data_IF_013996760804
#
_entry.id   IF_013996760804
#
_cell.length_a   1.000
_cell.length_b   1.000
_cell.length_c   1.000
_cell.angle_alpha   90.00
_cell.angle_beta   90.00
_cell.angle_gamma   90.00
#
_symmetry.space_group_name_H-M   'P 1'
#
loop_
_entity.id
_entity.type
_entity.pdbx_description
1 polymer ?
#
# COMPACT_ATOMS: atom_id res chain seq x y z
N UNK A 1 -41.80 -20.57 8.13
CA UNK A 1 -41.97 -20.90 9.36
C UNK A 1 -40.75 -21.40 9.95
N UNK A 2 -40.22 -20.79 11.23
CA UNK A 2 -39.22 -21.06 12.36
C UNK A 2 -39.06 -22.70 12.19
N UNK A 3 -37.87 -23.32 11.88
CA UNK A 3 -37.75 -24.62 12.47
C UNK A 3 -37.50 -24.25 13.67
N UNK A 4 -38.24 -25.10 14.46
CA UNK A 4 -37.96 -25.37 16.36
C UNK A 4 -36.34 -25.50 16.57
N UNK A 5 -35.44 -25.46 16.81
CA UNK A 5 -33.78 -26.29 17.08
C UNK A 5 -34.40 -26.87 18.47
N UNK A 6 -34.25 -28.06 18.25
CA UNK A 6 -33.95 -28.45 20.19
C UNK A 6 -32.86 -28.76 20.75
N UNK A 7 -32.91 -28.19 21.52
CA UNK A 7 -31.68 -27.99 22.68
C UNK A 7 -31.43 -29.06 23.44
N UNK A 8 -30.84 -29.89 24.06
CA UNK A 8 -31.06 -30.88 24.80
C UNK A 8 -30.73 -30.56 26.30
N UNK A 9 -31.77 -30.68 26.83
CA UNK A 9 -32.03 -30.66 28.32
C UNK A 9 -30.48 -30.63 29.17
N UNK A 10 -29.84 -31.37 29.15
CA UNK A 10 -28.37 -31.53 29.32
C UNK A 10 -27.33 -30.00 29.18
N UNK A 11 -28.03 -29.58 28.14
CA UNK A 11 -26.78 -28.32 27.43
C UNK A 11 -27.55 -27.62 28.54
N UNK A 12 -28.59 -27.18 29.16
CA UNK A 12 -28.90 -26.29 29.40
C UNK A 12 -28.38 -25.78 31.38
N UNK A 13 -27.07 -26.42 32.00
CA UNK A 13 -26.55 -26.47 33.18
C UNK A 13 -25.55 -25.25 32.71
N UNK A 14 -24.69 -25.28 33.58
CA UNK A 14 -23.43 -24.54 33.79
C UNK A 14 -22.36 -25.08 33.56
N UNK A 15 -21.12 -25.06 32.77
CA UNK A 15 -19.83 -25.81 32.94
C UNK A 15 -18.94 -25.15 33.17
N UNK A 16 -18.50 -25.51 34.13
CA UNK A 16 -17.83 -24.37 34.99
C UNK A 16 -16.04 -24.92 35.01
N UNK A 17 -15.93 -25.24 33.95
CA UNK A 17 -14.43 -26.42 33.46
C UNK A 17 -13.32 -25.08 33.12
N UNK A 18 -13.83 -23.65 33.24
CA UNK A 18 -12.75 -22.99 32.33
C UNK A 18 -12.03 -21.87 33.95
N UNK A 19 -10.94 -22.50 34.47
CA UNK A 19 -10.46 -21.69 35.55
C UNK A 19 -9.50 -20.35 35.47
N UNK A 20 -8.94 -20.29 34.36
CA UNK A 20 -7.83 -19.50 33.80
C UNK A 20 -8.75 -19.58 32.69
N UNK A 21 -8.00 -18.03 31.98
CA UNK A 21 -8.35 -17.50 30.93
C UNK A 21 -8.26 -18.43 29.74
N UNK A 22 -9.24 -18.61 28.77
CA UNK A 22 -8.90 -19.60 27.78
C UNK A 22 -8.02 -19.68 26.73
N UNK A 23 -7.24 -20.30 26.29
CA UNK A 23 -6.18 -20.54 25.82
C UNK A 23 -6.41 -20.14 24.35
N UNK A 24 -5.67 -19.48 23.49
CA UNK A 24 -6.02 -18.80 22.04
C UNK A 24 -5.85 -20.52 20.78
N UNK A 25 -5.92 -21.87 21.81
CA UNK A 25 -6.32 -22.93 20.98
C UNK A 25 -7.71 -23.27 21.31
N UNK A 26 -8.11 -22.94 22.69
CA UNK A 26 -9.35 -23.35 22.74
C UNK A 26 -10.33 -22.27 21.71
N UNK A 27 -9.75 -21.04 21.71
CA UNK A 27 -10.77 -19.95 20.91
C UNK A 27 -10.86 -20.57 19.86
N UNK A 28 -9.68 -21.14 18.97
CA UNK A 28 -9.57 -21.71 17.19
C UNK A 28 -10.43 -22.55 17.45
N UNK A 29 -9.92 -23.45 18.20
CA UNK A 29 -11.49 -25.00 18.51
C UNK A 29 -12.77 -24.51 18.31
N UNK A 30 -13.48 -23.60 19.11
CA UNK A 30 -14.70 -22.40 19.14
C UNK A 30 -14.55 -22.64 17.39
N UNK A 31 -14.10 -21.53 17.27
CA UNK A 31 -14.01 -20.99 15.84
C UNK A 31 -14.22 -22.06 14.65
N UNK A 32 -13.47 -23.10 14.62
CA UNK A 32 -13.18 -24.29 13.82
C UNK A 32 -14.76 -25.02 13.98
N UNK A 33 -15.19 -25.47 15.54
CA UNK A 33 -15.99 -26.23 15.59
C UNK A 33 -17.78 -25.57 15.05
N UNK A 34 -17.86 -23.45 14.93
CA UNK A 34 -18.86 -23.12 15.15
C UNK A 34 -18.88 -23.28 12.69
N UNK A 35 -17.24 -23.79 12.29
CA UNK A 35 -17.29 -23.00 11.05
C UNK A 35 -18.17 -24.39 10.12
N UNK A 36 -17.68 -25.64 10.93
CA UNK A 36 -17.68 -27.15 10.75
C UNK A 36 -19.66 -27.66 10.67
N UNK A 37 -19.50 -27.19 12.07
CA UNK A 37 -21.34 -27.73 12.56
C UNK A 37 -22.52 -26.30 12.40
N UNK A 38 -22.12 -24.94 12.16
CA UNK A 38 -23.04 -23.82 11.97
C UNK A 38 -23.73 -23.28 12.81
N UNK A 39 -23.07 -24.10 14.37
CA UNK A 39 -24.16 -24.59 15.19
C UNK A 39 -22.90 -24.12 16.65
N UNK A 40 -23.07 -23.18 17.32
CA UNK A 40 -22.01 -22.28 18.24
C UNK A 40 -22.93 -23.27 19.74
N UNK A 41 -23.86 -24.11 19.60
CA UNK A 41 -24.59 -23.85 20.73
C UNK A 41 -24.37 -25.64 21.16
N UNK A 42 -23.93 -26.07 20.22
CA UNK A 42 -23.03 -27.55 20.44
C UNK A 42 -21.78 -27.66 20.56
N UNK A 43 -21.55 -26.54 20.71
CA UNK A 43 -19.67 -26.84 21.73
C UNK A 43 -19.38 -27.18 22.56
N UNK A 44 -18.95 -28.40 23.29
CA UNK A 44 -19.13 -28.83 24.62
C UNK A 44 -19.07 -28.05 25.32
N UNK A 45 -18.29 -26.83 25.52
CA UNK A 45 -17.60 -26.03 26.47
C UNK A 45 -18.58 -24.84 26.67
N UNK A 46 -19.62 -24.83 25.96
CA UNK A 46 -20.73 -23.01 25.57
C UNK A 46 -21.64 -24.17 27.11
N UNK A 47 -21.68 -22.65 28.12
CA UNK A 47 -22.74 -22.49 29.22
C UNK A 47 -24.21 -21.88 28.73
N UNK A 48 -25.08 -22.51 29.00
CA UNK A 48 -26.03 -21.98 27.79
C UNK A 48 -27.04 -21.06 29.23
N UNK A 49 -26.83 -20.87 30.62
CA UNK A 49 -27.19 -20.22 31.30
C UNK A 49 -27.03 -18.20 31.03
N UNK A 50 -28.40 -17.67 31.19
CA UNK A 50 -27.83 -16.39 31.30
C UNK A 50 -26.55 -16.07 32.54
N UNK A 51 -26.15 -15.09 32.22
CA UNK A 51 -25.30 -14.08 32.92
C UNK A 51 -25.66 -13.52 33.66
N UNK A 52 -25.30 -13.48 35.18
CA UNK A 52 -25.49 -12.46 36.29
C UNK A 52 -25.17 -10.95 35.92
N UNK A 53 -26.12 -9.85 36.45
CA UNK A 53 -26.48 -8.81 36.08
C UNK A 53 -24.76 -8.20 36.34
N UNK A 54 -24.37 -8.17 37.29
CA UNK A 54 -23.13 -8.09 37.85
C UNK A 54 -22.02 -8.89 37.66
N UNK A 55 -22.43 -9.59 36.55
CA UNK A 55 -21.00 -10.47 36.42
C UNK A 55 -19.82 -9.94 35.59
N UNK A 56 -18.50 -10.53 35.78
CA UNK A 56 -17.26 -9.56 34.83
C UNK A 56 -17.45 -10.59 33.83
N UNK A 57 -17.31 -9.94 32.30
CA UNK A 57 -17.00 -10.17 31.24
C UNK A 57 -15.75 -9.86 30.78
N UNK A 58 -14.78 -11.09 29.86
CA UNK A 58 -13.78 -10.91 29.01
C UNK A 58 -13.91 -11.53 27.98
N UNK A 59 -14.07 -10.83 26.58
CA UNK A 59 -14.35 -11.14 25.28
C UNK A 59 -13.07 -11.80 25.02
N UNK A 60 -12.80 -13.02 24.23
CA UNK A 60 -11.86 -13.32 23.97
C UNK A 60 -11.54 -13.66 22.60
N UNK A 61 -12.95 -13.79 21.75
CA UNK A 61 -12.61 -13.49 19.91
C UNK A 61 -14.21 -12.99 19.79
N UNK A 62 -14.15 -12.82 18.78
CA UNK A 62 -15.45 -12.93 17.24
C UNK A 62 -15.66 -14.02 17.25
N UNK A 63 -16.72 -14.76 16.32
CA UNK A 63 -17.51 -15.51 15.63
C UNK A 63 -18.21 -14.93 14.80
N UNK A 64 -18.05 -15.47 13.69
CA UNK A 64 -19.13 -15.29 12.79
C UNK A 64 -19.83 -17.37 12.60
N UNK A 65 -21.25 -17.64 12.01
CA UNK A 65 -21.83 -18.36 11.94
C UNK A 65 -22.13 -18.25 10.46
N UNK A 66 -21.79 -19.68 9.76
CA UNK A 66 -22.01 -19.89 8.20
C UNK A 66 -23.30 -19.58 7.86
N UNK A 67 -23.48 -18.70 6.44
CA UNK A 67 -24.74 -18.47 6.20
C UNK A 67 -24.81 -18.10 4.94
N UNK A 68 -25.90 -18.63 4.06
CA UNK A 68 -26.41 -17.80 2.79
C UNK A 68 -25.84 -16.02 2.99
N UNK A 69 -25.71 -15.42 1.93
CA UNK A 69 -26.13 -14.17 1.52
C UNK A 69 -27.58 -13.60 1.87
N UNK A 70 -28.20 -12.75 2.27
CA UNK A 70 -29.45 -12.26 2.88
C UNK A 70 -30.06 -13.38 4.05
N UNK A 71 -29.48 -14.10 4.98
CA UNK A 71 -30.47 -14.55 5.96
C UNK A 71 -29.83 -13.55 6.91
N UNK A 72 -30.46 -13.54 8.32
CA UNK A 72 -30.27 -12.51 8.76
C UNK A 72 -29.77 -13.36 10.07
N UNK A 73 -30.39 -14.39 10.41
CA UNK A 73 -29.95 -15.36 11.67
C UNK A 73 -29.89 -16.47 10.95
N UNK A 74 -29.08 -17.38 11.56
CA UNK A 74 -29.21 -19.08 11.52
C UNK A 74 -29.26 -20.00 12.97
N UNK A 75 -28.64 -19.51 13.69
CA UNK A 75 -28.55 -20.72 14.86
C UNK A 75 -28.92 -19.91 16.04
N UNK A 76 -30.07 -20.86 16.80
CA UNK A 76 -30.38 -20.15 18.29
C UNK A 76 -29.20 -20.03 19.16
N UNK A 77 -29.75 -19.19 20.05
CA UNK A 77 -29.11 -18.45 21.46
C UNK A 77 -30.03 -19.36 22.45
N UNK A 78 -28.79 -20.04 23.40
CA UNK A 78 -29.15 -20.99 24.24
C UNK A 78 -29.62 -20.39 25.66
N UNK A 79 -28.91 -18.97 25.82
CA UNK A 79 -29.42 -18.26 27.01
C UNK A 79 -30.48 -17.14 26.96
N UNK A 80 -30.76 -17.25 25.50
CA UNK A 80 -32.58 -16.28 25.53
C UNK A 80 -33.29 -16.86 24.44
N UNK A 81 -33.34 -16.83 23.70
CA UNK A 81 -33.90 -17.63 22.52
C UNK A 81 -33.52 -19.33 22.01
N UNK A 82 -33.66 -20.05 22.92
CA UNK A 82 -33.23 -21.69 22.45
C UNK A 82 -34.00 -21.99 21.65
N UNK A 83 -34.97 -21.83 20.98
CA UNK A 83 -35.79 -22.54 19.81
C UNK A 83 -35.94 -21.37 18.59
N UNK A 84 -34.99 -20.10 18.48
CA UNK A 84 -35.29 -19.12 17.38
C UNK A 84 -33.58 -18.95 17.26
N UNK A 85 -33.30 -18.43 15.85
CA UNK A 85 -32.57 -18.19 15.65
C UNK A 85 -31.83 -16.59 15.40
N UNK A 86 -30.65 -16.54 16.43
CA UNK A 86 -29.97 -15.76 16.68
C UNK A 86 -28.77 -15.22 16.46
N UNK A 87 -27.70 -16.05 16.10
CA UNK A 87 -26.24 -16.02 15.73
C UNK A 87 -26.13 -15.78 14.46
N UNK A 88 -25.66 -14.72 13.68
CA UNK A 88 -25.70 -14.75 12.34
C UNK A 88 -23.72 -14.04 12.70
N UNK A 89 -23.82 -12.62 12.81
CA UNK A 89 -21.87 -12.14 12.27
C UNK A 89 -21.95 -11.29 13.76
N UNK A 90 -20.46 -11.12 14.09
CA UNK A 90 -20.12 -10.67 15.29
C UNK A 90 -20.97 -11.05 16.51
N UNK A 91 -20.92 -12.31 16.80
CA UNK A 91 -20.60 -13.04 17.79
C UNK A 91 -19.48 -13.05 19.19
N UNK A 92 -19.89 -13.08 19.97
CA UNK A 92 -18.37 -13.31 20.85
C UNK A 92 -17.99 -14.33 21.64
N UNK A 93 -17.06 -14.78 21.76
CA UNK A 93 -16.31 -15.67 22.71
C UNK A 93 -16.57 -14.93 23.85
N UNK A 94 -17.57 -15.31 25.18
CA UNK A 94 -16.98 -14.42 26.16
C UNK A 94 -16.50 -15.45 27.74
N UNK A 95 -16.01 -15.28 28.10
CA UNK A 95 -15.84 -16.15 29.08
C UNK A 95 -15.87 -15.12 30.60
N UNK A 96 -16.31 -15.77 31.61
CA UNK A 96 -16.76 -15.12 32.72
C UNK A 96 -16.22 -15.94 34.12
N UNK A 97 -15.19 -15.32 34.62
CA UNK A 97 -14.34 -15.74 35.02
C UNK A 97 -14.74 -16.20 36.65
N UNK A 98 -15.10 -15.66 37.32
CA UNK A 98 -16.08 -15.87 38.51
C UNK A 98 -16.69 -17.40 38.63
N UNK A 99 -17.36 -17.20 36.92
CA UNK A 99 -18.30 -19.23 36.86
C UNK A 99 -17.47 -19.72 36.07
N UNK A 100 -16.28 -19.48 35.94
CA UNK A 100 -15.13 -20.81 35.07
C UNK A 100 -15.84 -20.58 33.92
N UNK A 101 -16.99 -20.24 32.91
CA UNK A 101 -17.81 -20.43 32.13
C UNK A 101 -17.23 -19.75 31.00
N UNK A 102 -17.47 -20.45 29.71
CA UNK A 102 -17.81 -20.18 28.38
C UNK A 102 -18.98 -19.63 27.96
N UNK A 103 -19.12 -18.58 27.26
CA UNK A 103 -20.31 -17.85 26.84
C UNK A 103 -20.45 -17.85 25.66
N UNK A 104 -20.98 -18.58 24.78
CA UNK A 104 -21.10 -17.94 23.18
C UNK A 104 -22.31 -17.05 22.88
N UNK A 105 -22.18 -15.76 22.86
CA UNK A 105 -23.01 -14.68 23.23
C UNK A 105 -23.36 -14.11 21.75
N UNK A 106 -24.43 -13.26 21.49
CA UNK A 106 -25.00 -12.29 20.61
C UNK A 106 -23.77 -11.37 20.97
N UNK A 107 -23.58 -10.11 19.79
CA UNK A 107 -22.90 -9.29 19.86
C UNK A 107 -23.32 -7.93 20.97
N UNK A 108 -24.94 -7.65 21.21
CA UNK A 108 -25.07 -7.29 21.85
C UNK A 108 -25.90 -7.62 23.26
N UNK A 109 -25.77 -9.21 23.21
CA UNK A 109 -26.61 -9.82 24.11
C UNK A 109 -26.35 -9.02 25.71
N UNK A 110 -24.61 -8.79 26.26
CA UNK A 110 -24.53 -8.77 27.07
C UNK A 110 -24.35 -7.49 27.97
N UNK A 111 -24.43 -6.54 26.67
CA UNK A 111 -24.92 -5.03 26.37
C UNK A 111 -26.63 -4.89 27.33
N UNK A 112 -27.39 -5.55 27.02
CA UNK A 112 -28.76 -5.02 27.54
C UNK A 112 -28.56 -5.63 29.31
N UNK A 113 -27.82 -6.38 29.71
CA UNK A 113 -27.56 -7.17 31.53
C UNK A 113 -26.16 -6.17 31.78
N UNK A 114 -25.47 -5.64 31.41
CA UNK A 114 -24.47 -4.95 32.01
C UNK A 114 -24.02 -4.21 30.60
N UNK A 115 -23.94 -3.03 30.47
CA UNK A 115 -23.62 -2.05 29.38
C UNK A 115 -22.12 -1.71 30.19
N UNK A 116 -21.89 -1.20 30.82
CA UNK A 116 -20.45 -1.12 31.20
C UNK A 116 -19.41 -1.77 31.18
N UNK A 117 -20.08 -3.05 31.38
CA UNK A 117 -18.96 -4.11 31.49
C UNK A 117 -18.70 -4.98 30.02
N UNK A 118 -19.82 -4.69 29.35
CA UNK A 118 -19.91 -5.21 27.62
C UNK A 118 -18.78 -3.75 27.03
N UNK A 119 -19.07 -1.98 27.51
CA UNK A 119 -18.17 -1.78 26.65
C UNK A 119 -16.55 -2.04 26.80
N UNK A 120 -16.30 -2.02 28.59
CA UNK A 120 -14.93 -2.42 28.92
C UNK A 120 -14.44 -3.67 28.41
N UNK A 121 -15.23 -4.85 27.90
CA UNK A 121 -14.72 -5.95 27.69
C UNK A 121 -14.40 -5.48 25.97
N UNK A 122 -15.53 -4.79 25.27
CA UNK A 122 -15.44 -4.87 23.85
C UNK A 122 -13.65 -3.72 23.41
N UNK A 123 -13.44 -2.66 24.76
CA UNK A 123 -12.46 -1.84 24.55
C UNK A 123 -11.37 -2.72 24.45
N UNK A 124 -11.00 -3.29 25.76
CA UNK A 124 -10.26 -4.68 25.49
C UNK A 124 -9.93 -5.80 24.61
N UNK A 125 -10.86 -6.41 23.88
CA UNK A 125 -10.77 -6.94 22.72
C UNK A 125 -10.09 -6.17 21.66
N UNK A 126 -10.77 -4.90 21.93
CA UNK A 126 -10.02 -4.28 20.35
C UNK A 126 -8.90 -3.99 20.53
N UNK A 127 -8.72 -3.62 21.98
CA UNK A 127 -6.75 -3.55 21.82
C UNK A 127 -5.95 -4.56 21.95
N UNK A 128 -6.73 -5.89 22.41
CA UNK A 128 -5.75 -7.04 22.14
C UNK A 128 -5.69 -7.69 20.77
N UNK A 129 -6.97 -7.43 19.56
CA UNK A 129 -6.76 -7.44 18.41
C UNK A 129 -5.91 -6.54 17.91
N UNK A 130 -5.84 -5.25 18.07
CA UNK A 130 -4.94 -4.39 17.29
C UNK A 130 -3.32 -4.52 17.65
N UNK A 131 -3.35 -5.07 19.11
CA UNK A 131 -1.63 -5.55 19.90
C UNK A 131 -1.61 -6.57 18.52
N UNK A 132 -2.14 -7.86 18.41
CA UNK A 132 -1.81 -9.00 17.55
C UNK A 132 -1.74 -8.69 16.45
N UNK A 133 -2.39 -8.01 15.90
CA UNK A 133 -2.20 -7.71 14.26
C UNK A 133 -1.35 -6.69 14.11
N UNK A 134 -0.64 -6.12 15.06
CA UNK A 134 0.94 -5.06 14.76
C UNK A 134 1.68 -5.89 14.69
N UNK A 135 1.79 -7.37 15.85
CA UNK A 135 2.75 -7.59 15.87
C UNK A 135 3.15 -8.68 15.06
N UNK A 136 2.13 -9.61 14.40
CA UNK A 136 1.98 -10.46 12.63
C UNK A 136 2.46 -9.19 12.07
N UNK A 137 1.81 -8.34 11.85
CA UNK A 137 2.88 -7.29 10.34
C UNK A 137 3.94 -7.06 10.78
N UNK A 138 4.42 -7.04 11.64
CA UNK A 138 5.63 -6.96 12.47
C UNK A 138 6.63 -8.30 11.79
N UNK A 139 6.11 -9.69 12.09
CA UNK A 139 6.72 -10.46 11.92
C UNK A 139 6.27 -10.71 10.72
N UNK A 140 5.67 -10.50 9.93
CA UNK A 140 5.10 -11.06 8.53
C UNK A 140 6.65 -10.52 7.40
N UNK A 141 7.12 -8.82 7.75
CA UNK A 141 8.26 -8.22 7.42
C UNK A 141 9.81 -8.88 7.87
N UNK A 142 9.43 -9.25 9.51
CA UNK A 142 11.19 -9.94 9.37
C UNK A 142 12.22 -10.17 8.91
N UNK A 143 11.73 -11.59 7.83
CA UNK A 143 12.49 -11.89 6.85
C UNK A 143 12.99 -11.07 5.65
N UNK A 144 11.93 -9.45 5.88
CA UNK A 144 12.41 -8.78 4.58
C UNK A 144 12.77 -7.83 4.76
N UNK A 145 12.77 -7.54 5.56
CA UNK A 145 14.13 -5.97 6.53
C UNK A 145 15.48 -6.24 5.74
N UNK A 146 16.10 -6.98 6.01
CA UNK A 146 17.59 -7.29 5.68
C UNK A 146 17.61 -7.14 3.69
N UNK A 147 16.84 -7.70 3.03
CA UNK A 147 16.66 -8.08 1.90
C UNK A 147 16.26 -6.45 1.36
N UNK A 148 15.49 -5.45 2.30
CA UNK A 148 14.78 -4.13 1.66
C UNK A 148 16.37 -3.42 1.73
N UNK A 149 16.47 -3.44 2.65
CA UNK A 149 18.08 -2.61 3.46
C UNK A 149 19.23 -2.28 2.40
N UNK A 150 19.36 -4.21 2.09
CA UNK A 150 20.46 -4.30 0.68
C UNK A 150 19.80 -3.75 -0.64
N UNK A 151 18.56 -3.65 -1.08
CA UNK A 151 18.30 -3.37 -2.10
C UNK A 151 18.30 -1.69 -1.83
N UNK A 152 18.02 -1.16 -0.97
CA UNK A 152 18.02 0.38 -0.86
C UNK A 152 19.13 0.68 -0.75
N UNK A 153 20.87 -0.19 -0.49
CA UNK A 153 21.87 0.38 -0.28
C UNK A 153 22.73 0.27 -1.90
N UNK A 154 21.91 -0.87 -2.82
CA UNK A 154 22.24 -0.70 -4.22
C UNK A 154 21.86 -0.19 -5.03
N UNK A 155 20.27 0.77 -5.13
CA UNK A 155 19.60 1.44 -5.46
C UNK A 155 20.30 2.93 -5.26
N UNK A 156 20.63 3.42 -4.04
CA UNK A 156 21.26 4.44 -3.94
C UNK A 156 21.95 5.32 -4.84
N UNK A 157 23.14 4.85 -5.69
CA UNK A 157 24.22 5.07 -5.85
C UNK A 157 23.48 5.66 -7.70
N UNK A 158 22.51 4.44 -7.87
CA UNK A 158 21.98 4.34 -9.49
C UNK A 158 20.68 5.74 -9.46
N UNK A 159 20.15 6.09 -8.13
CA UNK A 159 19.05 6.74 -7.89
C UNK A 159 20.04 8.21 -8.18
N UNK A 160 21.35 8.11 -7.06
CA UNK A 160 22.15 9.52 -7.37
C UNK A 160 22.41 9.96 -8.65
N UNK A 161 23.02 8.66 -9.90
CA UNK A 161 23.29 9.14 -10.48
C UNK A 161 22.33 9.42 -11.98
N UNK A 162 20.96 8.82 -12.05
CA UNK A 162 20.12 9.52 -12.55
C UNK A 162 19.44 11.08 -12.10
N UNK A 163 19.37 11.06 -10.43
CA UNK A 163 19.12 12.58 -10.69
C UNK A 163 20.00 13.07 -10.99
N UNK A 164 20.99 13.03 -10.59
CA UNK A 164 22.15 14.27 -11.16
C UNK A 164 21.87 14.83 -12.96
N UNK A 165 22.16 13.26 -13.65
CA UNK A 165 21.74 13.36 -15.16
C UNK A 165 20.32 14.11 -15.53
N UNK A 166 19.12 14.01 -14.69
CA UNK A 166 17.44 14.79 -14.85
C UNK A 166 18.06 16.21 -14.74
N UNK A 167 18.97 16.62 -13.41
CA UNK A 167 19.19 17.75 -13.22
C UNK A 167 19.84 18.43 -14.07
N UNK A 168 20.86 18.02 -14.71
CA UNK A 168 21.73 18.27 -15.92
C UNK A 168 21.62 18.88 -16.93
N UNK A 169 20.20 17.23 -17.15
CA UNK A 169 19.38 17.48 -18.70
C UNK A 169 18.27 18.68 -19.00
N UNK A 170 17.57 19.05 -17.55
CA UNK A 170 16.50 20.19 -17.18
C UNK A 170 17.38 21.35 -17.12
N UNK A 171 18.16 21.61 -16.48
CA UNK A 171 19.26 22.57 -16.91
C UNK A 171 19.79 23.44 -18.69
N UNK A 172 20.38 21.92 -19.00
CA UNK A 172 20.84 22.22 -20.26
C UNK A 172 19.95 23.00 -21.15
N UNK A 173 18.48 22.21 -21.31
CA UNK A 173 17.17 22.85 -21.61
C UNK A 173 17.03 24.43 -21.74
N UNK A 174 17.00 24.33 -20.26
CA UNK A 174 16.60 25.83 -19.60
C UNK A 174 17.52 27.15 -19.53
N UNK A 175 18.69 26.86 -19.67
CA UNK A 175 19.82 27.77 -19.36
C UNK A 175 20.46 27.83 -20.63
N UNK A 176 21.06 26.43 -21.05
CA UNK A 176 21.81 26.80 -22.09
C UNK A 176 21.03 26.76 -24.00
N UNK A 177 20.48 26.30 -23.76
CA UNK A 177 19.25 26.27 -24.97
C UNK A 177 17.78 27.03 -24.92
N UNK A 178 17.60 27.50 -24.01
CA UNK A 178 16.45 28.03 -23.94
C UNK A 178 15.08 27.74 -23.98
N UNK A 179 15.24 26.60 -23.99
CA UNK A 179 13.71 25.47 -24.44
C UNK A 179 13.20 25.01 -23.78
N UNK A 180 11.88 25.46 -23.36
CA UNK A 180 10.52 25.02 -22.28
C UNK A 180 10.07 23.87 -22.89
N UNK A 181 11.11 22.67 -23.03
CA UNK A 181 10.37 21.67 -23.08
C UNK A 181 9.47 20.93 -22.67
N UNK A 182 8.65 21.21 -21.67
CA UNK A 182 8.20 20.61 -20.77
C UNK A 182 6.33 20.97 -22.08
N UNK A 183 6.63 22.36 -22.37
CA UNK A 183 5.38 22.72 -24.01
C UNK A 183 5.57 21.97 -24.76
N UNK A 184 7.02 20.90 -25.54
CA UNK A 184 6.71 20.69 -26.38
C UNK A 184 6.83 18.82 -25.56
N UNK A 185 6.88 18.45 -24.88
CA UNK A 185 6.33 16.95 -24.28
C UNK A 185 5.77 16.85 -23.17
N UNK A 186 4.72 16.40 -23.42
CA UNK A 186 4.00 16.46 -22.21
C UNK A 186 3.15 14.84 -21.83
N UNK A 187 3.32 13.98 -21.11
CA UNK A 187 3.21 12.73 -20.28
C UNK A 187 3.99 11.81 -21.31
N UNK A 188 4.93 12.28 -21.61
CA UNK A 188 5.71 11.63 -22.68
C UNK A 188 5.62 11.29 -24.45
N UNK A 189 4.36 12.59 -24.53
CA UNK A 189 4.02 13.00 -25.86
C UNK A 189 5.07 14.05 -26.61
N UNK A 190 5.88 13.79 -27.18
CA UNK A 190 6.84 14.58 -28.00
C UNK A 190 6.00 15.69 -29.36
N UNK A 191 6.12 16.77 -29.16
CA UNK A 191 5.01 17.79 -30.53
C UNK A 191 6.24 18.49 -30.70
N UNK A 192 5.96 19.23 -32.21
CA UNK A 192 6.30 20.33 -32.96
C UNK A 192 5.34 21.26 -33.26
N UNK A 193 5.65 22.51 -33.75
CA UNK A 193 4.51 23.54 -34.07
C UNK A 193 4.30 23.24 -35.74
N UNK A 194 3.24 23.56 -35.94
CA UNK A 194 2.87 23.99 -37.08
C UNK A 194 1.93 24.75 -37.57
N UNK A 195 2.78 25.63 -38.41
CA UNK A 195 1.84 26.81 -38.77
C UNK A 195 0.91 26.25 -39.93
N UNK A 196 -0.59 26.30 -39.33
CA UNK A 196 -1.66 26.11 -40.47
C UNK A 196 -2.60 26.86 -40.79
N UNK A 197 -2.66 27.37 -42.11
CA UNK A 197 -3.95 27.96 -42.12
C UNK A 197 -5.24 28.00 -42.14
N UNK A 198 -6.06 28.28 -40.79
CA UNK A 198 -7.38 28.20 -40.63
C UNK A 198 -8.47 28.83 -41.04
N UNK A 199 -9.65 28.63 -41.71
CA UNK A 199 -10.34 29.70 -42.04
C UNK A 199 -10.95 30.30 -41.03
N UNK A 200 -11.18 31.68 -41.07
CA UNK A 200 -11.80 32.43 -39.77
C UNK A 200 -12.55 33.43 -40.48
N UNK A 201 -13.72 33.47 -39.99
CA UNK A 201 -14.95 34.30 -40.29
C UNK A 201 -14.64 35.72 -40.08
N UNK A 202 -14.17 36.75 -40.85
CA UNK A 202 -14.66 37.64 -39.96
C UNK A 202 -15.67 38.83 -39.99
N UNK A 203 -15.87 40.15 -39.32
CA UNK A 203 -17.02 40.39 -38.53
C UNK A 203 -17.94 41.12 -39.95
N UNK A 204 -17.58 41.38 -41.10
CA UNK A 204 -18.30 40.98 -42.43
C UNK A 204 -18.83 40.00 -43.14
N UNK A 205 -18.62 38.91 -42.26
CA UNK A 205 -19.39 37.57 -43.24
C UNK A 205 -18.06 36.84 -44.18
N UNK A 206 -17.41 37.41 -43.91
CA UNK A 206 -16.03 36.76 -45.11
C UNK A 206 -15.39 35.87 -44.63
N UNK A 207 -14.99 34.93 -45.45
CA UNK A 207 -14.20 33.45 -45.07
C UNK A 207 -12.72 34.27 -45.12
N UNK A 208 -12.02 34.61 -44.11
CA UNK A 208 -10.64 34.58 -44.20
C UNK A 208 -9.53 33.71 -44.08
N UNK A 209 -8.27 33.99 -44.64
CA UNK A 209 -7.27 32.74 -43.94
C UNK A 209 -6.89 33.72 -42.19
N UNK A 210 -6.77 32.65 -41.17
CA UNK A 210 -5.68 32.99 -40.25
C UNK A 210 -4.39 31.92 -39.85
N UNK A 211 -3.26 32.13 -40.14
CA UNK A 211 -2.60 31.43 -39.42
C UNK A 211 -2.98 31.38 -37.76
N UNK A 212 -2.94 29.58 -37.15
CA UNK A 212 -2.94 29.29 -36.46
C UNK A 212 -1.66 28.53 -35.96
N UNK A 213 -1.30 28.20 -34.87
CA UNK A 213 -0.17 27.23 -34.40
C UNK A 213 -1.16 25.70 -34.12
N UNK A 214 -0.86 25.21 -34.48
CA UNK A 214 -0.97 23.53 -33.89
C UNK A 214 0.19 22.75 -33.57
N UNK A 215 -0.44 21.61 -32.83
CA UNK A 215 0.78 20.51 -32.47
C UNK A 215 0.80 19.62 -32.58
N UNK A 216 1.44 18.85 -33.62
CA UNK A 216 1.54 17.87 -34.38
C UNK A 216 2.70 16.63 -33.20
N UNK A 217 1.98 15.75 -33.26
CA UNK A 217 2.45 14.89 -32.82
C UNK A 217 3.75 13.63 -33.28
N UNK A 218 5.08 13.91 -33.15
CA UNK A 218 6.00 12.97 -33.77
C UNK A 218 6.59 12.32 -32.97
N UNK A 219 6.63 12.14 -31.90
CA UNK A 219 7.19 10.68 -31.04
C UNK A 219 6.50 10.63 -29.78
N UNK A 220 6.71 9.18 -29.21
CA UNK A 220 6.61 9.21 -27.84
C UNK A 220 8.14 8.54 -26.81
N UNK A 221 8.62 9.69 -26.02
CA UNK A 221 9.75 9.39 -25.08
C UNK A 221 9.42 8.38 -23.83
N UNK A 222 9.68 7.65 -23.77
CA UNK A 222 9.43 6.39 -22.87
C UNK A 222 9.94 6.66 -21.62
N UNK A 223 11.11 6.70 -21.03
CA UNK A 223 12.15 7.53 -20.32
C UNK A 223 11.34 9.00 -19.94
N UNK A 224 10.35 9.27 -20.22
CA UNK A 224 9.69 10.77 -20.22
C UNK A 224 9.85 11.55 -18.84
N UNK A 225 10.00 10.68 -17.58
CA UNK A 225 10.06 11.02 -16.37
C UNK A 225 11.98 11.33 -16.08
N UNK A 226 12.91 11.36 -16.61
CA UNK A 226 14.14 11.83 -17.00
C UNK A 226 14.14 13.31 -17.44
N UNK A 227 13.08 13.93 -18.32
CA UNK A 227 13.43 15.30 -18.65
C UNK A 227 11.60 15.68 -18.24
N UNK A 228 10.64 15.44 -17.13
CA UNK A 228 9.96 15.72 -16.23
C UNK A 228 10.14 16.40 -15.39
N UNK A 229 9.96 18.35 -15.18
CA UNK A 229 10.75 19.05 -14.13
C UNK A 229 9.32 19.22 -12.52
N UNK A 230 8.62 17.81 -12.73
CA UNK A 230 8.18 17.73 -11.31
C UNK A 230 8.61 16.97 -10.49
N UNK A 231 9.59 16.20 -11.29
CA UNK A 231 10.56 14.79 -10.96
C UNK A 231 11.38 15.62 -9.65
N UNK A 232 11.26 14.46 -8.48
CA UNK A 232 12.05 15.14 -7.27
C UNK A 232 12.85 14.16 -7.29
N UNK A 233 13.76 14.48 -6.48
CA UNK A 233 15.25 13.79 -5.83
C UNK A 233 15.36 12.74 -5.62
N UNK A 234 15.56 11.34 -5.59
CA UNK A 234 15.22 9.88 -5.15
C UNK A 234 16.02 9.09 -4.34
N UNK A 235 17.29 9.98 -4.86
CA UNK A 235 18.38 9.22 -3.91
C UNK A 235 18.58 9.60 -2.41
N UNK A 236 18.11 10.54 -2.27
CA UNK A 236 18.29 11.09 -0.79
C UNK A 236 17.16 10.92 0.43
N UNK A 237 15.84 10.39 -0.46
CA UNK A 237 14.60 9.83 0.04
C UNK A 237 14.96 8.19 0.28
N UNK A 238 15.68 7.77 -0.67
CA UNK A 238 16.14 6.26 -0.30
C UNK A 238 16.87 6.05 0.66
N UNK A 239 17.49 7.10 1.10
CA UNK A 239 18.64 7.07 2.41
C UNK A 239 18.20 6.94 3.36
N UNK A 240 17.06 8.24 3.57
CA UNK A 240 16.67 8.57 5.02
C UNK A 240 15.82 7.21 4.73
N UNK A 241 14.96 6.80 4.14
CA UNK A 241 14.29 5.32 4.52
C UNK A 241 15.05 4.20 4.56
N UNK A 242 16.22 4.04 4.89
CA UNK A 242 17.37 3.36 4.56
C UNK A 242 17.75 3.72 5.83
N UNK A 243 18.49 4.67 6.63
CA UNK A 243 18.49 4.73 8.06
C UNK A 243 17.97 4.34 8.68
N UNK A 244 16.40 4.85 8.60
CA UNK A 244 15.27 4.68 9.41
C UNK A 244 15.02 3.16 9.48
N UNK A 245 15.27 2.06 8.41
CA UNK A 245 15.04 0.83 8.61
C UNK A 245 15.41 0.11 9.21
N UNK A 246 17.52 0.40 9.21
CA UNK A 246 18.31 -0.03 9.69
C UNK A 246 17.66 0.05 11.31
N UNK A 247 17.69 0.96 11.89
CA UNK A 247 17.73 1.82 13.28
C UNK A 247 16.23 0.41 13.81
N UNK A 248 14.92 0.10 12.94
CA UNK A 248 13.92 -0.89 13.58
C UNK A 248 14.95 -2.05 13.05
N UNK A 249 15.82 -2.44 12.30
CA UNK A 249 16.44 -3.78 11.98
C UNK A 249 17.44 -3.93 13.59
N UNK A 250 18.15 -2.95 14.10
CA UNK A 250 18.57 -3.41 15.26
C UNK A 250 18.39 -3.15 16.17
N UNK A 251 16.82 -2.56 16.28
CA UNK A 251 15.93 -2.53 17.56
C UNK A 251 15.05 -4.00 17.62
N UNK A 252 14.43 -4.43 16.95
CA UNK A 252 14.21 -5.70 16.50
C UNK A 252 15.08 -7.21 16.79
N UNK A 253 16.29 -7.14 16.40
CA UNK A 253 17.55 -7.74 17.00
C UNK A 253 17.75 -7.89 18.35
N UNK A 254 17.78 -6.27 18.70
CA UNK A 254 18.18 -6.10 20.57
C UNK A 254 17.49 -6.79 20.74
N UNK A 255 15.95 -7.21 21.03
CA UNK A 255 14.81 -7.44 21.35
C UNK A 255 14.94 -8.95 21.43
N UNK A 256 14.57 -9.98 22.47
CA UNK A 256 13.92 -11.67 22.25
C UNK A 256 13.14 -12.28 21.20
N UNK A 257 11.79 -11.25 21.71
CA UNK A 257 10.26 -11.24 20.75
C UNK A 257 9.69 -9.60 20.68
N UNK A 258 9.02 -10.01 19.77
CA UNK A 258 8.36 -8.61 19.07
C UNK A 258 7.25 -8.31 20.10
N UNK A 259 6.55 -9.36 21.20
CA UNK A 259 5.99 -8.86 22.26
C UNK A 259 6.75 -7.86 23.18
N UNK A 260 7.41 -8.10 23.36
CA UNK A 260 8.64 -6.84 24.43
C UNK A 260 8.93 -5.76 23.62
N UNK A 261 8.23 -5.22 22.67
CA UNK A 261 8.14 -4.01 22.14
C UNK A 261 7.19 -2.85 22.86
N UNK A 262 7.52 -2.11 23.19
CA UNK A 262 6.39 -1.17 23.72
C UNK A 262 5.63 -0.85 22.84
N UNK A 263 4.25 -0.03 23.36
CA UNK A 263 3.11 0.19 22.62
C UNK A 263 3.31 1.31 21.52
N UNK A 264 4.30 2.16 21.58
CA UNK A 264 4.56 3.08 20.92
C UNK A 264 5.54 2.30 19.71
N UNK A 265 6.44 1.86 19.93
CA UNK A 265 7.21 1.17 18.94
C UNK A 265 6.70 0.08 17.96
N UNK A 266 5.56 -0.92 18.75
CA UNK A 266 4.94 -1.77 18.21
C UNK A 266 3.86 -0.70 16.68
N UNK A 267 3.34 0.16 17.33
CA UNK A 267 2.29 0.73 16.42
C UNK A 267 3.25 1.67 15.50
N UNK A 268 4.56 2.11 15.81
CA UNK A 268 5.41 2.99 14.68
C UNK A 268 5.50 1.43 13.55
N UNK A 269 6.17 0.47 14.28
CA UNK A 269 6.52 -0.20 13.39
C UNK A 269 5.76 -0.91 12.09
N UNK A 270 4.74 -1.34 12.96
CA UNK A 270 3.74 -1.81 11.57
C UNK A 270 2.77 -0.84 11.14
N UNK A 271 3.08 0.53 11.14
CA UNK A 271 3.12 0.82 10.39
C UNK A 271 3.79 1.71 9.10
N UNK A 272 5.25 1.58 9.60
CA UNK A 272 6.50 1.97 9.12
C UNK A 272 6.91 1.35 7.93
N UNK A 273 7.15 0.02 8.59
CA UNK A 273 6.93 -1.07 7.62
C UNK A 273 6.69 -1.35 6.45
N UNK A 274 5.53 -1.53 5.88
CA UNK A 274 4.64 -1.91 5.18
C UNK A 274 4.69 -0.36 4.38
N UNK A 275 4.96 1.24 4.70
CA UNK A 275 5.14 2.52 3.94
C UNK A 275 6.20 2.55 3.31
N UNK A 276 7.77 2.14 4.04
CA UNK A 276 8.86 1.59 3.38
C UNK A 276 8.65 1.07 2.33
N UNK A 277 8.05 -0.39 2.24
CA UNK A 277 8.01 -1.10 1.08
C UNK A 277 7.35 -0.77 -0.19
N UNK A 278 5.70 -0.18 0.15
CA UNK A 278 5.33 0.55 -1.15
C UNK A 278 6.40 1.77 -1.65
N UNK A 279 6.89 3.00 -0.67
CA UNK A 279 8.02 3.47 -1.25
C UNK A 279 9.20 3.52 -1.43
N UNK A 280 9.69 2.20 -1.26
CA UNK A 280 10.32 1.93 -1.94
C UNK A 280 10.14 1.07 -3.34
N UNK A 281 8.87 0.07 -3.80
CA UNK A 281 8.55 0.00 -5.31
C UNK A 281 8.27 1.12 -5.93
N UNK A 282 7.89 2.22 -5.06
CA UNK A 282 7.57 3.32 -6.42
C UNK A 282 8.62 4.03 -7.17
N UNK A 283 9.42 3.90 -5.94
CA UNK A 283 11.03 4.51 -6.22
C UNK A 283 11.72 3.91 -6.81
N UNK A 284 11.69 2.51 -7.26
CA UNK A 284 11.95 1.40 -8.07
C UNK A 284 11.34 1.70 -9.24
N UNK A 285 10.17 1.92 -9.37
CA UNK A 285 9.37 1.94 -10.60
C UNK A 285 9.86 3.36 -11.27
N UNK A 286 9.64 4.35 -10.76
CA UNK A 286 10.17 5.51 -11.19
C UNK A 286 11.66 5.97 -11.86
N UNK A 287 12.54 4.84 -10.64
CA UNK A 287 13.87 4.73 -11.47
C UNK A 287 14.13 4.33 -12.92
N UNK A 288 13.29 3.17 -12.83
CA UNK A 288 12.70 2.28 -14.13
C UNK A 288 12.43 2.79 -15.51
N UNK A 289 11.66 3.89 -14.79
CA UNK A 289 11.35 4.86 -16.02
C UNK A 289 12.25 5.52 -16.48
N UNK A 290 13.30 6.45 -15.58
CA UNK A 290 13.85 7.07 -16.07
C UNK A 290 15.22 5.93 -16.54
N UNK A 291 15.40 5.44 -16.19
CA UNK A 291 16.24 4.58 -16.89
C UNK A 291 16.01 4.37 -18.45
N UNK A 292 14.52 4.17 -18.95
CA UNK A 292 14.32 3.53 -20.71
C UNK A 292 14.44 5.36 -21.09
N UNK A 293 15.32 6.19 -20.51
CA UNK A 293 15.41 7.62 -21.48
C UNK A 293 16.84 6.81 -22.12
N UNK A 294 17.66 6.18 -21.71
CA UNK A 294 18.86 5.90 -22.00
C UNK A 294 18.47 4.49 -22.80
N UNK A 295 17.81 3.72 -22.66
CA UNK A 295 17.74 2.40 -23.24
C UNK A 295 16.93 2.21 -24.42
N UNK A 296 15.90 2.76 -24.47
CA UNK A 296 14.82 2.60 -25.36
C UNK A 296 14.27 3.63 -26.80
N UNK A 297 16.21 4.28 -26.84
CA UNK A 297 15.72 4.98 -28.11
C UNK A 297 15.59 6.16 -28.45
N UNK A 298 15.05 6.86 -26.70
CA UNK A 298 14.38 8.05 -26.29
C UNK A 298 15.62 9.14 -26.96
N UNK A 299 16.49 8.71 -26.99
CA UNK A 299 17.67 9.76 -28.01
C UNK A 299 17.69 9.94 -29.24
N UNK A 300 17.54 9.58 -29.77
CA UNK A 300 17.46 9.27 -31.40
C UNK A 300 15.75 9.90 -31.64
N UNK A 301 15.17 9.83 -30.75
CA UNK A 301 13.88 10.72 -31.23
C UNK A 301 14.20 12.17 -30.87
N UNK A 302 14.19 12.48 -29.74
CA UNK A 302 14.87 13.83 -29.62
C UNK A 302 15.89 14.25 -30.63
N UNK A 303 16.87 13.64 -31.32
CA UNK A 303 17.36 14.26 -32.08
C UNK A 303 16.69 13.96 -33.69
N UNK A 304 16.02 13.14 -34.24
CA UNK A 304 14.62 13.48 -35.19
C UNK A 304 13.97 14.51 -34.76
N UNK A 305 13.23 14.67 -33.76
CA UNK A 305 12.69 15.67 -33.28
C UNK A 305 13.50 17.10 -33.86
N UNK A 306 14.71 17.19 -33.08
CA UNK A 306 14.96 18.48 -33.73
C UNK A 306 15.52 18.19 -35.07
N UNK A 307 15.43 17.57 -36.05
CA UNK A 307 16.01 17.91 -37.18
C UNK A 307 14.82 18.21 -37.79
N UNK A 308 12.99 18.28 -37.03
CA UNK A 308 12.05 18.49 -37.96
C UNK A 308 11.81 20.06 -37.86
N UNK A 309 11.30 20.68 -39.12
CA UNK A 309 11.16 21.60 -39.19
C UNK A 309 10.76 22.67 -38.54
N UNK A 310 9.28 22.01 -37.64
CA UNK A 310 8.64 22.53 -36.97
C UNK A 310 8.66 22.74 -35.53
N UNK A 311 10.04 22.27 -35.34
CA UNK A 311 10.81 22.26 -33.85
C UNK A 311 11.04 23.67 -33.07
N UNK A 312 10.84 23.66 -32.17
CA UNK A 312 11.35 25.41 -31.30
C UNK A 312 12.79 25.00 -31.07
N UNK A 313 13.43 23.87 -32.01
CA UNK A 313 14.89 24.22 -31.65
C UNK A 313 15.43 23.11 -33.06
N UNK A 314 16.73 23.36 -33.44
CA UNK A 314 17.96 22.67 -34.14
C UNK A 314 19.13 21.76 -33.23
N UNK A 315 18.83 21.03 -32.29
CA UNK A 315 19.60 20.15 -31.48
C UNK A 315 19.80 18.73 -32.35
N UNK A 316 20.89 18.24 -32.40
CA UNK A 316 21.71 17.22 -32.42
C UNK A 316 21.94 16.59 -30.74
N UNK A 317 21.15 15.62 -30.54
CA UNK A 317 21.69 14.50 -29.73
C UNK A 317 22.57 13.80 -30.04
N UNK A 318 23.58 13.20 -29.32
CA UNK A 318 24.46 11.99 -29.36
C UNK A 318 24.62 11.44 -28.03
N UNK A 319 24.46 9.93 -27.88
CA UNK A 319 24.70 9.53 -26.91
C UNK A 319 26.13 8.86 -27.62
N UNK A 320 27.68 9.44 -26.50
CA UNK A 320 28.66 8.64 -26.64
C UNK A 320 29.33 7.72 -25.08
N UNK A 321 29.28 6.72 -25.17
CA UNK A 321 29.35 5.63 -24.01
C UNK A 321 28.50 6.03 -22.37
N UNK A 322 29.40 7.04 -21.91
CA UNK A 322 29.33 7.41 -20.47
C UNK A 322 28.72 9.02 -20.88
N UNK A 323 28.55 9.80 -22.30
CA UNK A 323 28.63 11.47 -22.16
C UNK A 323 26.81 11.41 -22.90
N UNK A 324 25.90 12.02 -22.89
CA UNK A 324 24.74 12.82 -23.56
C UNK A 324 25.86 13.87 -24.35
N UNK A 325 26.17 13.90 -25.57
CA UNK A 325 26.41 15.12 -26.59
C UNK A 325 25.09 16.27 -27.12
N UNK A 326 25.47 17.17 -26.88
CA UNK A 326 24.08 17.91 -27.06
C UNK A 326 24.72 19.37 -27.90
N UNK A 327 24.24 19.75 -29.44
CA UNK A 327 24.95 20.41 -30.48
C UNK A 327 23.99 21.46 -31.01
N UNK A 328 23.92 22.11 -30.89
CA UNK A 328 23.18 23.64 -31.86
C UNK A 328 23.51 22.89 -33.29
N UNK A 329 23.04 22.46 -34.45
CA UNK A 329 22.46 22.41 -35.81
C UNK A 329 23.22 23.65 -36.57
N UNK A 330 22.84 24.49 -36.71
CA UNK A 330 22.95 25.89 -36.63
C UNK A 330 23.91 26.54 -36.28
N UNK A 331 24.52 26.45 -34.89
CA UNK A 331 25.67 27.29 -34.36
C UNK A 331 26.61 26.67 -34.91
N UNK A 332 28.01 27.50 -34.82
CA UNK A 332 29.30 26.74 -34.66
C UNK A 332 29.93 26.30 -33.08
N UNK A 333 29.41 26.77 -32.44
CA UNK A 333 28.94 26.23 -30.56
C UNK A 333 29.51 24.47 -30.73
N UNK A 334 30.96 24.71 -29.67
CA UNK A 334 31.43 23.25 -28.73
C UNK A 334 30.49 22.87 -28.35
N UNK A 335 30.13 21.27 -28.91
CA UNK A 335 28.68 20.66 -28.39
C UNK A 335 29.23 21.03 -26.31
N UNK A 336 27.78 21.00 -26.41
CA UNK A 336 27.90 20.57 -24.52
C UNK A 336 27.18 19.24 -24.06
N UNK A 337 28.11 18.62 -23.29
CA UNK A 337 28.43 17.58 -22.82
C UNK A 337 27.70 17.23 -21.36
N UNK A 338 27.20 16.46 -21.25
CA UNK A 338 26.57 15.94 -20.27
C UNK A 338 26.67 14.52 -20.00
N UNK A 339 27.53 14.62 -18.44
CA UNK A 339 28.19 13.23 -18.30
C UNK A 339 26.79 12.56 -17.60
N UNK A 340 26.61 11.23 -18.08
CA UNK A 340 25.88 9.97 -17.52
C UNK A 340 27.00 9.36 -16.08
N UNK A 341 26.17 9.38 -15.30
CA UNK A 341 27.14 8.38 -14.12
C UNK A 341 27.41 7.28 -14.58
N UNK A 342 28.69 6.23 -13.73
CA UNK A 342 28.68 4.86 -14.12
C UNK A 342 27.55 4.05 -13.55
N UNK A 343 26.63 4.19 -12.90
CA UNK A 343 25.59 3.23 -12.00
C UNK A 343 24.18 3.73 -12.84
N UNK A 344 24.31 4.94 -13.62
CA UNK A 344 22.99 5.63 -13.92
C UNK A 344 21.98 4.14 -15.07
N UNK A 345 22.82 2.82 -16.03
CA UNK A 345 22.39 1.84 -16.46
C UNK A 345 22.03 0.76 -15.36
N UNK A 346 22.86 0.69 -14.49
CA UNK A 346 22.37 -0.64 -13.72
C UNK A 346 21.17 -0.93 -13.33
N UNK A 347 21.61 -2.36 -13.12
CA UNK A 347 20.25 -3.47 -12.60
C UNK A 347 19.83 -2.48 -11.77
N UNK A 348 18.40 -2.07 -11.32
CA UNK A 348 17.86 -2.03 -10.63
C UNK A 348 17.39 -3.14 -9.45
N UNK A 349 17.19 -3.24 -8.20
CA UNK A 349 17.22 -4.49 -7.26
C UNK A 349 15.55 -5.12 -8.22
N UNK A 350 15.20 -5.57 -8.51
CA UNK A 350 13.96 -5.70 -9.25
C UNK A 350 13.22 -6.97 -8.35
N UNK A 351 11.80 -6.93 -8.42
CA UNK A 351 10.77 -7.60 -7.52
C UNK A 351 11.68 -9.05 -6.32
N UNK A 352 12.29 -7.97 -5.77
CA UNK A 352 12.65 -9.03 -4.50
C UNK A 352 11.71 -8.15 -3.35
N UNK A 353 10.55 -7.78 -3.78
CA UNK A 353 9.77 -7.34 -3.06
C UNK A 353 8.63 -8.05 -3.35
N UNK A 354 8.18 -9.13 -4.59
CA UNK A 354 6.86 -9.79 -4.83
C UNK A 354 6.71 -10.93 -3.61
N UNK A 355 7.48 -11.23 -2.70
CA UNK A 355 7.21 -12.48 -1.94
C UNK A 355 6.45 -11.57 -0.52
#
# INVERSE_FOLDING_TARGET
>A
MTHRVEVPTANLRNIDQFEKEPSAAIISEIKQHIKDTGNPCSWWGHSHTAPPSQALVVYLDDFDVPAPRGVRAVAPCPCCSPFHAKYKNGGKIAWFPHEKVIRLIGPFCFAAINAEGHEGAMRDLKRRKKIRSEQDIIISYLPRIVPMIKAMEETIPIAGDLDALMFRLNWAFDEHFRIRIARHVLDGVLKVSKTVDVPFVKPDGEIGRRKEETFETVARIQGYAMIDRTGKATAQKLEKMCVGLKVIAERLQSIGSVSDLSDVERQRFAVKLPECRGHLSQILEELSRRQLFLTSGDLQKLDEWGRDNGSPVSIEWTRQKNQILMKDRRGADAPHVIAIGSQATAKLAGRLLEG
#
